data_IF_992389385059
#
_entry.id   IF_992389385059
#
_cell.length_a   1.000
_cell.length_b   1.000
_cell.length_c   1.000
_cell.angle_alpha   90.00
_cell.angle_beta   90.00
_cell.angle_gamma   90.00
#
_symmetry.space_group_name_H-M   'P 1'
#
loop_
_entity.id
_entity.type
_entity.pdbx_description
1 polymer ?
#
# COMPACT_ATOMS: atom_id res chain seq x y z
N UNK A 1 8.49 -22.15 7.26
CA UNK A 1 7.02 -20.93 7.37
C UNK A 1 7.94 -19.58 6.22
N UNK A 2 6.55 -19.63 5.50
CA UNK A 2 7.03 -18.46 4.28
C UNK A 2 6.13 -17.24 4.37
N UNK A 3 7.34 -16.22 4.05
CA UNK A 3 6.65 -14.27 4.70
C UNK A 3 6.90 -14.11 3.92
N UNK A 4 5.60 -12.97 3.43
CA UNK A 4 5.32 -12.20 2.61
C UNK A 4 5.32 -10.86 2.97
N UNK A 5 4.94 -9.80 2.27
CA UNK A 5 4.76 -8.00 2.46
C UNK A 5 3.47 -7.97 1.80
N UNK A 6 2.38 -7.65 2.28
CA UNK A 6 1.17 -7.09 1.91
C UNK A 6 1.63 -5.61 1.18
N UNK A 7 1.42 -4.75 0.13
CA UNK A 7 2.14 -3.65 -0.64
C UNK A 7 1.05 -2.68 -0.14
N UNK A 8 1.43 -1.36 0.09
CA UNK A 8 0.37 -0.12 -0.04
C UNK A 8 -0.69 -0.14 -1.23
N UNK A 9 -0.60 -0.72 -1.93
CA UNK A 9 -1.46 -0.47 -2.89
C UNK A 9 -2.81 0.89 -3.01
N UNK A 10 -3.29 0.91 -2.08
CA UNK A 10 -4.21 2.11 -1.74
C UNK A 10 -3.29 2.97 -0.50
N UNK A 11 -3.99 4.41 -0.53
CA UNK A 11 -3.57 5.65 0.62
C UNK A 11 -3.48 4.93 1.73
N UNK A 12 -2.63 5.16 2.37
CA UNK A 12 -2.89 5.07 4.06
C UNK A 12 -2.76 3.61 4.33
N UNK A 13 -2.27 2.33 3.39
CA UNK A 13 -1.80 1.34 3.81
C UNK A 13 -2.98 0.94 4.59
N UNK A 14 -3.08 0.37 5.87
CA UNK A 14 -4.13 -0.53 6.46
C UNK A 14 -4.69 -0.16 8.01
N UNK A 15 -4.15 1.42 8.08
CA UNK A 15 -4.85 2.21 9.08
C UNK A 15 -6.25 3.14 8.47
N UNK A 16 -7.13 3.48 9.64
CA UNK A 16 -7.73 4.67 9.02
C UNK A 16 -8.19 5.19 10.23
N UNK A 17 -6.80 6.22 10.51
CA UNK A 17 -6.76 7.29 11.55
C UNK A 17 -5.61 8.64 10.95
N UNK A 18 -6.23 8.94 11.11
CA UNK A 18 -5.94 10.72 11.01
C UNK A 18 -4.30 11.18 11.88
N UNK A 19 -4.45 9.81 12.94
CA UNK A 19 -2.81 9.83 13.60
C UNK A 19 -1.98 9.01 12.92
N UNK A 20 -2.49 8.54 11.33
CA UNK A 20 -1.41 7.38 11.03
C UNK A 20 -0.71 8.04 10.06
N UNK A 21 0.38 7.97 9.14
CA UNK A 21 1.50 8.47 8.68
C UNK A 21 0.14 8.69 7.40
N UNK A 22 0.13 9.61 6.25
CA UNK A 22 -0.52 9.80 5.19
C UNK A 22 0.18 9.74 4.04
N UNK A 23 0.11 8.98 3.24
CA UNK A 23 0.86 8.83 1.90
C UNK A 23 0.44 8.69 0.89
N UNK A 24 0.48 8.20 -0.37
CA UNK A 24 -0.04 8.04 -1.54
C UNK A 24 0.56 6.96 -2.30
N UNK A 25 0.28 6.05 -2.47
CA UNK A 25 0.47 4.42 -3.23
C UNK A 25 1.24 5.06 -4.39
N UNK A 26 2.40 5.12 -4.54
CA UNK A 26 3.26 5.78 -5.68
C UNK A 26 4.34 4.51 -6.33
N UNK A 27 4.52 3.99 -7.85
CA UNK A 27 5.16 3.69 -8.07
C UNK A 27 6.63 3.27 -7.15
N UNK A 28 7.02 4.50 -6.91
CA UNK A 28 8.23 4.30 -6.30
C UNK A 28 8.36 4.17 -4.98
N UNK A 29 7.54 4.28 -4.62
CA UNK A 29 7.06 4.02 -3.07
C UNK A 29 7.28 2.64 -2.98
N UNK A 30 5.80 1.58 -3.59
CA UNK A 30 5.81 0.50 -3.93
C UNK A 30 7.11 -0.45 -4.12
N UNK A 31 7.89 0.06 -5.39
CA UNK A 31 9.20 -0.87 -5.42
C UNK A 31 10.58 -0.39 -3.87
N UNK A 32 10.31 0.55 -3.69
CA UNK A 32 11.22 0.62 -2.23
C UNK A 32 10.78 -0.41 -1.43
N UNK A 33 9.81 0.06 -1.14
CA UNK A 33 9.15 -1.38 -0.27
C UNK A 33 9.57 -2.70 -0.30
N UNK A 34 9.31 -3.42 -1.83
CA UNK A 34 9.69 -4.38 -2.21
C UNK A 34 11.01 -4.69 -2.47
N UNK A 35 12.00 -3.93 -2.66
CA UNK A 35 13.45 -4.06 -2.91
C UNK A 35 13.49 -4.33 -1.30
N UNK A 36 13.30 -3.51 -0.29
CA UNK A 36 13.56 -3.92 1.09
C UNK A 36 13.50 -5.10 1.69
N UNK A 37 12.13 -5.90 1.71
CA UNK A 37 11.62 -7.09 1.34
C UNK A 37 12.42 -7.62 1.19
N UNK A 38 12.70 -7.71 -0.12
CA UNK A 38 13.67 -8.91 -1.18
C UNK A 38 14.99 -8.48 -0.15
N UNK A 39 15.40 -7.86 -0.08
CA UNK A 39 17.03 -7.66 0.37
C UNK A 39 17.27 -8.65 1.86
N UNK A 40 15.89 -8.42 2.78
CA UNK A 40 15.39 -9.10 3.90
C UNK A 40 14.98 -10.27 3.68
N UNK A 41 15.25 -10.91 2.69
CA UNK A 41 14.82 -12.30 2.31
C UNK A 41 13.41 -12.73 2.20
N UNK A 42 12.57 -12.20 1.94
CA UNK A 42 10.89 -12.25 1.87
C UNK A 42 10.63 -12.97 1.08
N UNK A 43 9.93 -14.09 1.04
CA UNK A 43 9.57 -14.81 0.12
C UNK A 43 8.37 -14.53 -1.11
N UNK A 44 7.56 -13.47 -0.88
CA UNK A 44 6.72 -12.68 -2.12
C UNK A 44 6.21 -11.67 -1.65
N UNK A 45 5.52 -10.78 -2.11
CA UNK A 45 4.99 -9.49 -2.42
C UNK A 45 3.53 -9.43 -2.86
N UNK A 46 2.30 -9.19 -2.06
CA UNK A 46 1.58 -9.59 -2.83
C UNK A 46 0.77 -8.08 -2.67
N UNK A 47 -0.08 -7.90 -3.89
CA UNK A 47 -1.01 -6.65 -3.81
C UNK A 47 -2.58 -7.01 -3.89
N UNK A 48 -3.22 -6.07 -3.56
CA UNK A 48 -4.49 -6.65 -3.57
C UNK A 48 -5.44 -5.84 -4.74
N UNK A 49 -6.56 -5.69 -5.55
CA UNK A 49 -7.13 -4.81 -6.01
C UNK A 49 -8.47 -3.81 -5.45
N UNK A 50 -8.12 -2.61 -4.96
CA UNK A 50 -9.47 -1.86 -4.68
C UNK A 50 -9.71 -0.87 -5.67
N UNK A 51 -11.40 -1.42 -5.53
CA UNK A 51 -11.95 -0.86 -7.39
C UNK A 51 -12.59 0.23 -6.33
N UNK A 52 -13.14 1.01 -5.54
CA UNK A 52 -13.59 1.56 -4.68
C UNK A 52 -13.15 2.24 -3.04
N UNK A 53 -12.61 3.50 -2.80
CA UNK A 53 -12.05 3.41 -1.70
C UNK A 53 -13.94 3.97 -0.57
N UNK A 54 -13.12 4.50 1.07
CA UNK A 54 -14.43 4.63 2.23
C UNK A 54 -14.82 5.72 2.58
N UNK A 55 -13.52 7.09 1.51
CA UNK A 55 -14.07 8.33 1.52
C UNK A 55 -13.40 8.98 3.44
N UNK A 56 -14.30 10.21 3.65
CA UNK A 56 -14.13 10.37 5.25
C UNK A 56 -12.75 11.26 5.16
N UNK A 57 -12.82 11.83 5.99
CA UNK A 57 -11.71 12.94 6.89
C UNK A 57 -10.02 12.30 6.19
N UNK A 58 -9.79 11.06 6.41
CA UNK A 58 -9.01 10.11 5.91
C UNK A 58 -8.64 9.19 4.19
N UNK A 59 -9.87 10.08 3.69
CA UNK A 59 -9.72 9.22 2.60
C UNK A 59 -9.41 7.73 2.04
N UNK A 60 -9.44 7.09 3.04
CA UNK A 60 -9.29 5.79 2.94
C UNK A 60 -9.17 4.70 1.98
N UNK A 61 -7.99 4.69 1.17
CA UNK A 61 -8.49 3.84 -0.12
C UNK A 61 -8.94 4.36 -0.99
N UNK A 62 -9.01 5.99 -1.05
CA UNK A 62 -9.63 6.56 -2.21
C UNK A 62 -9.04 6.46 -3.28
N UNK A 63 -7.32 6.34 -3.75
CA UNK A 63 -6.90 6.54 -4.54
C UNK A 63 -5.98 4.72 -4.38
N UNK A 64 -5.35 4.34 -5.20
CA UNK A 64 -4.81 3.14 -5.68
C UNK A 64 -4.08 3.43 -7.12
N UNK A 65 -2.60 2.83 -6.52
CA UNK A 65 -1.89 2.79 -7.95
C UNK A 65 -2.20 2.29 -9.51
N UNK A 66 -3.15 1.32 -8.58
CA UNK A 66 -3.57 0.58 -10.52
C UNK A 66 -4.75 2.06 -11.24
N UNK A 67 -5.08 2.85 -9.90
CA UNK A 67 -5.88 3.77 -10.72
C UNK A 67 -5.42 5.10 -11.21
N UNK A 68 -4.25 5.07 -11.84
CA UNK A 68 -3.73 6.54 -12.78
C UNK A 68 -4.51 7.01 -13.13
N UNK A 69 -4.61 8.34 -13.00
CA UNK A 69 -5.59 9.41 -14.06
C UNK A 69 -5.24 8.79 -14.84
#
# INVERSE_FOLDING_TARGET
MKIGVFVPIGNNGWLISTHAPQYMPTFELNKAIVQKAEHYHFDFALSMIKLRGFGGKTEFWITTLSRSP
#
